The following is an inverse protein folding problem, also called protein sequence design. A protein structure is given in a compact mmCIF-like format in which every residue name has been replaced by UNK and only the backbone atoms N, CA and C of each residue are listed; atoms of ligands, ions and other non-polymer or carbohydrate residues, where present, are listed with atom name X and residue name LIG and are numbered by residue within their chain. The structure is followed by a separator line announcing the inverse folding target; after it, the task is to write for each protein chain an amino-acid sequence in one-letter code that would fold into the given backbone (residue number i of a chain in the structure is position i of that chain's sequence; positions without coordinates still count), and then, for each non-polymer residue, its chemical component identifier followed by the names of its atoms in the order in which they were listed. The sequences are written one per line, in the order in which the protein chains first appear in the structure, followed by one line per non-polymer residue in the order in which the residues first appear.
data_IF_488732143338
#
_entry.id   IF_488732143338
#
_cell.length_a   1.000
_cell.length_b   1.000
_cell.length_c   1.000
_cell.angle_alpha   90.00
_cell.angle_beta   90.00
_cell.angle_gamma   90.00
#
_symmetry.space_group_name_H-M   'P 1'
#
loop_
_entity.id
_entity.type
_entity.pdbx_description
1 polymer ?
#
# COMPACT_ATOMS: atom_id res chain seq x y z
N UNK A 1 3.94 9.98 -16.29
CA UNK A 1 5.58 10.70 -15.10
C UNK A 1 6.56 11.09 -15.96
N UNK A 2 7.49 10.44 -15.59
CA UNK A 2 9.15 10.38 -16.28
C UNK A 2 9.06 8.98 -16.53
N UNK A 3 9.83 7.87 -17.84
CA UNK A 3 10.28 7.20 -17.43
C UNK A 3 11.27 6.97 -18.61
N UNK A 4 12.73 6.43 -17.99
CA UNK A 4 13.87 6.83 -18.95
C UNK A 4 14.55 8.58 -18.71
N UNK A 5 13.97 8.99 -18.04
CA UNK A 5 14.26 10.78 -18.26
C UNK A 5 13.13 11.37 -19.07
N UNK A 6 12.48 10.43 -19.51
CA UNK A 6 11.28 11.05 -20.83
C UNK A 6 9.63 11.62 -20.09
N UNK A 7 9.06 12.41 -20.19
CA UNK A 7 8.00 12.19 -19.80
C UNK A 7 6.58 11.39 -20.55
N UNK A 8 6.20 10.67 -19.63
CA UNK A 8 5.25 9.65 -20.48
C UNK A 8 4.17 9.69 -19.81
N UNK A 9 2.93 9.33 -20.72
CA UNK A 9 1.42 8.98 -20.45
C UNK A 9 1.46 7.73 -20.64
N UNK A 10 0.68 6.53 -19.48
CA UNK A 10 0.89 5.32 -19.96
C UNK A 10 -0.64 4.91 -19.45
N UNK A 11 -1.69 4.59 -20.56
CA UNK A 11 -3.06 4.07 -20.42
C UNK A 11 -2.65 2.67 -20.56
N UNK A 12 -3.21 2.08 -19.07
CA UNK A 12 -3.54 0.91 -19.11
C UNK A 12 -4.96 0.08 -18.82
N UNK A 13 -6.09 -0.26 -19.36
CA UNK A 13 -7.43 -0.81 -19.28
C UNK A 13 -7.00 -2.20 -18.27
N UNK A 14 -7.62 -2.22 -16.82
CA UNK A 14 -7.38 -2.89 -15.95
C UNK A 14 -8.89 -4.09 -16.35
N UNK A 15 -8.01 -5.74 -16.91
CA UNK A 15 -9.33 -6.59 -17.40
C UNK A 15 -9.24 -8.07 -16.62
N UNK A 16 -8.36 -7.53 -15.10
CA UNK A 16 -8.34 -8.78 -14.30
C UNK A 16 -9.67 -8.82 -12.92
N UNK A 17 -10.35 -7.90 -12.92
CA UNK A 17 -11.34 -7.20 -12.45
C UNK A 17 -12.69 -7.79 -12.27
N UNK A 18 -12.89 -9.18 -12.29
CA UNK A 18 -14.50 -10.11 -12.89
C UNK A 18 -16.02 -9.23 -12.22
N UNK A 19 -15.69 -8.91 -11.41
CA UNK A 19 -17.01 -8.79 -10.04
C UNK A 19 -16.61 -8.03 -9.10
N UNK A 20 -17.85 -6.81 -8.48
CA UNK A 20 -16.86 -6.25 -7.64
C UNK A 20 -18.38 -6.84 -6.37
N UNK A 21 -18.37 -6.72 -5.14
CA UNK A 21 -19.24 -6.90 -4.06
C UNK A 21 -19.57 -5.83 -2.97
N UNK A 22 -20.43 -5.50 -2.53
CA UNK A 22 -20.70 -4.72 -1.55
C UNK A 22 -21.12 -5.16 -0.61
N UNK A 23 -20.73 -5.61 0.32
CA UNK A 23 -20.64 -6.18 1.79
C UNK A 23 -22.20 -5.82 2.44
N UNK A 24 -22.25 -4.70 2.10
CA UNK A 24 -23.64 -4.03 3.05
C UNK A 24 -24.45 -4.37 2.50
N UNK A 25 -24.62 -4.27 1.13
CA UNK A 25 -26.23 -4.92 0.29
C UNK A 25 -26.04 -6.13 -0.24
N UNK A 26 -24.76 -6.43 -0.15
CA UNK A 26 -24.78 -8.15 -1.21
C UNK A 26 -24.39 -9.28 -0.35
N UNK A 27 -24.56 -9.13 0.90
CA UNK A 27 -23.87 -9.77 2.85
C UNK A 27 -23.67 -11.40 1.82
N UNK A 28 -24.27 -11.79 1.66
CA UNK A 28 -24.81 -13.30 1.03
C UNK A 28 -23.73 -13.43 -0.20
N UNK A 29 -23.36 -13.08 -1.01
CA UNK A 29 -22.70 -12.75 -2.24
C UNK A 29 -21.07 -12.87 -1.80
N UNK A 30 -20.95 -11.56 -0.82
CA UNK A 30 -19.42 -11.46 -0.09
C UNK A 30 -19.27 -12.84 0.46
N UNK A 31 -20.27 -13.29 2.13
CA UNK A 31 -19.89 -14.46 2.20
C UNK A 31 -19.79 -15.74 1.33
N UNK A 32 -20.40 -15.73 0.02
CA UNK A 32 -20.17 -17.03 -0.50
C UNK A 32 -18.75 -17.00 -1.41
N UNK A 33 -17.98 -15.54 -1.10
CA UNK A 33 -16.58 -15.37 -1.92
C UNK A 33 -15.58 -16.44 -0.74
N UNK A 34 -15.51 -17.02 0.29
CA UNK A 34 -15.04 -17.86 1.24
C UNK A 34 -15.02 -19.31 1.38
N UNK A 35 -16.47 -19.26 0.27
CA UNK A 35 -16.59 -20.89 -0.51
C UNK A 35 -15.85 -21.03 -1.80
N UNK A 36 -15.13 -20.32 -2.29
CA UNK A 36 -14.47 -20.80 -3.43
C UNK A 36 -12.92 -21.18 -2.94
N UNK A 37 -13.25 -22.47 -3.76
CA UNK A 37 -12.40 -23.53 -3.77
C UNK A 37 -10.66 -22.70 -3.69
N UNK A 38 -10.76 -21.70 -4.83
CA UNK A 38 -9.50 -21.71 -5.33
C UNK A 38 -8.78 -20.15 -4.65
N UNK A 39 -9.82 -19.88 -4.06
CA UNK A 39 -9.51 -18.50 -3.24
C UNK A 39 -8.03 -18.44 -2.20
N UNK A 40 -7.42 -17.74 -2.56
CA UNK A 40 -6.00 -18.02 -1.89
C UNK A 40 -5.13 -16.97 -1.48
N UNK A 41 -5.54 -15.52 -2.13
CA UNK A 41 -4.94 -13.96 -1.42
C UNK A 41 -6.43 -13.41 -0.98
N UNK A 42 -6.04 -12.17 0.01
CA UNK A 42 -6.57 -11.39 0.10
C UNK A 42 -5.97 -10.38 0.37
N UNK A 43 -6.16 -9.23 -0.58
CA UNK A 43 -5.52 -7.94 -0.44
C UNK A 43 -6.27 -7.18 0.43
N UNK A 44 -5.98 -6.53 1.38
CA UNK A 44 -6.84 -5.59 2.02
C UNK A 44 -5.85 -3.91 1.58
N UNK A 45 -7.20 -2.63 1.71
CA UNK A 45 -6.37 -1.50 1.06
C UNK A 45 -7.50 -0.43 1.70
N UNK A 46 -7.68 -0.66 3.13
CA UNK A 46 -8.83 0.30 3.89
C UNK A 46 -8.42 1.66 3.95
N UNK A 47 -7.97 1.80 5.11
CA UNK A 47 -7.50 3.52 5.64
C UNK A 47 -6.17 3.09 6.85
N UNK A 48 -5.21 4.14 6.78
CA UNK A 48 -4.76 4.05 8.10
C UNK A 48 -5.02 3.75 9.45
N UNK A 49 -6.56 4.00 9.53
CA UNK A 49 -7.31 3.97 10.60
C UNK A 49 -8.71 2.58 10.52
N UNK A 50 -8.20 1.65 9.28
CA UNK A 50 -8.96 0.25 8.92
C UNK A 50 -8.39 -0.76 9.61
N UNK A 51 -7.53 -1.36 10.07
CA UNK A 51 -6.84 -2.15 10.95
C UNK A 51 -7.16 -1.41 12.59
N UNK A 52 -8.71 -2.23 12.89
CA UNK A 52 -8.59 -1.58 14.40
C UNK A 52 -9.79 -2.54 14.99
N UNK A 53 -9.40 -3.26 16.17
CA UNK A 53 -10.06 -3.42 16.99
C UNK A 53 -11.96 -3.26 17.87
N UNK A 54 -12.70 -3.36 17.62
CA UNK A 54 -13.53 -2.66 18.50
C UNK A 54 -14.56 -3.61 18.97
N UNK A 55 -14.59 -3.69 20.29
CA UNK A 55 -15.10 -4.89 20.98
C UNK A 55 -16.94 -4.43 21.06
N UNK A 56 -17.78 -3.65 20.47
CA UNK A 56 -18.72 -3.55 20.20
C UNK A 56 -19.21 -4.12 19.13
N UNK A 57 -18.41 -4.56 18.22
CA UNK A 57 -18.93 -5.14 16.85
C UNK A 57 -18.90 -6.85 17.25
N UNK A 58 -20.08 -7.25 16.71
CA UNK A 58 -20.64 -8.53 17.03
C UNK A 58 -20.80 -9.07 15.92
N UNK A 59 -20.84 -10.72 16.41
CA UNK A 59 -20.72 -11.94 15.50
C UNK A 59 -22.19 -11.59 14.53
N UNK A 60 -23.32 -11.55 15.17
CA UNK A 60 -24.54 -11.36 14.59
C UNK A 60 -24.73 -10.24 13.35
N UNK A 61 -24.07 -9.76 13.10
CA UNK A 61 -24.35 -7.98 12.16
C UNK A 61 -23.41 -8.76 10.70
N UNK A 62 -24.11 -8.03 10.48
CA UNK A 62 -24.43 -8.81 8.72
C UNK A 62 -23.95 -7.80 7.65
N UNK A 63 -22.73 -6.69 7.47
CA UNK A 63 -21.57 -7.19 7.77
C UNK A 63 -21.23 -6.81 9.09
N UNK A 64 -19.85 -7.45 9.86
CA UNK A 64 -19.50 -6.56 10.99
C UNK A 64 -19.43 -5.13 10.46
N UNK A 65 -18.77 -4.26 11.78
CA UNK A 65 -18.58 -2.58 10.91
C UNK A 65 -16.97 -2.20 10.95
N UNK A 66 -15.88 -3.30 11.43
CA UNK A 66 -14.66 -3.10 11.07
C UNK A 66 -13.88 -4.31 9.90
N UNK A 67 -13.10 -3.94 9.73
CA UNK A 67 -12.53 -4.79 8.28
C UNK A 67 -11.83 -5.96 8.94
N UNK A 68 -11.33 -6.30 10.27
CA UNK A 68 -10.68 -7.51 10.84
C UNK A 68 -12.11 -7.79 11.49
N UNK A 69 -12.91 -7.21 12.00
CA UNK A 69 -14.58 -7.82 12.12
C UNK A 69 -14.55 -8.81 10.87
N UNK A 70 -15.57 -8.08 9.78
CA UNK A 70 -15.50 -8.30 8.43
C UNK A 70 -14.91 -10.12 7.90
N UNK A 71 -13.10 -10.15 8.11
CA UNK A 71 -12.20 -10.62 7.67
C UNK A 71 -12.17 -11.80 8.60
N UNK A 72 -12.55 -11.52 10.03
CA UNK A 72 -12.30 -12.82 10.83
C UNK A 72 -13.62 -13.55 10.66
N UNK A 73 -15.14 -13.55 10.46
CA UNK A 73 -16.18 -13.96 10.23
C UNK A 73 -16.21 -14.59 8.92
N UNK A 74 -15.63 -13.81 7.59
CA UNK A 74 -15.18 -14.54 6.47
C UNK A 74 -14.30 -16.04 6.30
N UNK A 75 -13.28 -15.38 7.40
CA UNK A 75 -12.42 -16.96 7.63
C UNK A 75 -12.98 -18.13 8.42
N UNK A 76 -14.13 -17.76 9.36
CA UNK A 76 -15.01 -18.81 10.45
C UNK A 76 -15.68 -18.96 9.17
N UNK A 77 -16.09 -18.67 8.43
CA UNK A 77 -17.08 -19.31 7.34
C UNK A 77 -16.82 -19.93 6.18
N UNK A 78 -15.22 -20.18 6.03
CA UNK A 78 -14.34 -20.44 5.18
C UNK A 78 -14.04 -22.11 5.89
N UNK A 79 -13.68 -22.14 7.31
CA UNK A 79 -13.28 -22.56 8.13
C UNK A 79 -14.08 -23.53 8.16
N UNK A 80 -15.82 -22.95 8.66
CA UNK A 80 -16.45 -24.11 8.35
C UNK A 80 -16.87 -25.02 7.25
N UNK A 81 -17.28 -23.84 6.31
CA UNK A 81 -17.17 -24.36 4.83
C UNK A 81 -16.16 -25.48 4.65
N UNK A 82 -14.77 -25.63 4.52
CA UNK A 82 -13.46 -26.56 4.55
C UNK A 82 -13.40 -27.57 5.35
N UNK A 83 -14.61 -27.76 6.67
CA UNK A 83 -13.98 -28.50 7.94
C UNK A 83 -12.51 -28.63 8.16
N UNK A 84 -12.02 -27.12 8.12
CA UNK A 84 -10.98 -26.82 9.27
C UNK A 84 -9.90 -27.35 8.27
N UNK A 85 -9.85 -27.92 7.03
CA UNK A 85 -8.91 -28.28 5.61
C UNK A 85 -7.63 -27.13 5.99
N UNK A 86 -6.30 -27.63 6.59
CA UNK A 86 -5.54 -26.47 6.63
C UNK A 86 -4.95 -26.32 5.01
N UNK A 87 -5.14 -26.72 3.99
CA UNK A 87 -5.07 -26.21 2.33
C UNK A 87 -5.68 -25.16 1.76
N UNK A 88 -6.87 -24.94 3.08
CA UNK A 88 -7.32 -23.93 2.12
C UNK A 88 -7.65 -22.50 3.25
N UNK A 89 -6.27 -22.52 4.22
CA UNK A 89 -6.14 -21.41 4.38
C UNK A 89 -5.60 -20.10 3.27
N UNK A 90 -5.79 -18.96 3.87
CA UNK A 90 -5.47 -18.02 3.33
C UNK A 90 -4.39 -17.24 3.37
N UNK A 91 -3.91 -16.33 2.30
CA UNK A 91 -3.02 -15.21 2.47
C UNK A 91 -3.24 -14.00 2.56
N UNK A 92 -3.32 -12.95 3.63
CA UNK A 92 -3.37 -11.54 3.99
C UNK A 92 -2.17 -10.58 3.49
N UNK A 93 -2.76 -10.05 2.56
CA UNK A 93 -1.65 -8.73 2.30
C UNK A 93 -2.41 -7.45 2.52
N UNK A 94 -2.35 -7.27 3.64
CA UNK A 94 -2.45 -6.18 3.87
C UNK A 94 -1.61 -4.98 3.00
N UNK A 95 -2.20 -3.38 2.40
CA UNK A 95 -1.52 -2.56 2.07
C UNK A 95 -1.72 -1.17 2.54
N UNK A 96 -2.52 -1.26 3.73
CA UNK A 96 -2.29 0.00 4.93
C UNK A 96 -1.17 0.13 4.88
N UNK A 97 -0.79 1.91 5.23
CA UNK A 97 -0.15 2.21 5.46
C UNK A 97 0.44 2.38 6.99
N UNK A 98 0.09 1.65 7.80
CA UNK A 98 0.19 1.14 9.34
C UNK A 98 1.92 0.32 9.32
N UNK A 99 2.26 0.52 10.87
CA UNK A 99 3.78 -0.04 10.83
C UNK A 99 3.09 -1.30 11.46
N UNK A 100 3.53 -2.75 10.36
CA UNK A 100 3.79 -3.76 11.03
C UNK A 100 2.46 -4.38 10.40
N UNK A 101 1.77 -3.75 9.25
CA UNK A 101 0.32 -3.89 9.39
C UNK A 101 -0.63 -5.09 9.61
N UNK A 102 -0.01 -6.32 9.00
CA UNK A 102 -0.32 -7.83 9.11
C UNK A 102 -0.07 -8.23 10.15
N UNK A 103 1.23 -7.93 11.45
CA UNK A 103 0.74 -8.73 12.72
C UNK A 103 -0.92 -7.78 13.24
N UNK A 104 -0.95 -6.63 13.04
CA UNK A 104 -2.05 -5.88 13.49
C UNK A 104 -3.20 -6.70 12.72
N UNK A 105 -3.93 -6.49 11.96
CA UNK A 105 -4.37 -7.47 11.34
C UNK A 105 -4.80 -8.82 12.15
N UNK A 106 -3.95 -9.39 12.25
CA UNK A 106 -3.68 -11.22 12.69
C UNK A 106 -4.36 -10.81 14.51
N UNK A 107 -3.31 -9.31 15.21
CA UNK A 107 -4.11 -9.86 16.58
C UNK A 107 -4.86 -9.09 16.16
N UNK A 108 -5.35 -8.28 15.76
CA UNK A 108 -6.99 -8.36 15.44
C UNK A 108 -8.13 -9.40 15.48
N UNK A 109 -7.58 -9.96 14.70
CA UNK A 109 -8.45 -11.66 14.37
C UNK A 109 -8.50 -12.05 15.29
N UNK A 110 -7.42 -12.48 15.91
CA UNK A 110 -7.18 -13.15 17.43
C UNK A 110 -7.99 -12.86 18.52
N UNK A 111 -8.22 -11.12 18.56
CA UNK A 111 -9.41 -10.77 19.50
C UNK A 111 -10.73 -10.89 19.06
N UNK A 112 -10.77 -11.16 17.79
CA UNK A 112 -12.36 -11.08 17.41
C UNK A 112 -13.18 -12.62 17.53
N UNK A 113 -11.86 -13.61 17.58
CA UNK A 113 -12.42 -14.86 17.89
C UNK A 113 -12.22 -15.23 19.54
N UNK A 114 -11.65 -14.35 20.41
CA UNK A 114 -11.73 -14.76 21.37
C UNK A 114 -12.96 -13.99 22.24
N UNK A 115 -13.21 -12.63 21.69
CA UNK A 115 -14.11 -12.08 21.61
C UNK A 115 -16.08 -12.62 21.47
N UNK A 116 -16.00 -13.26 20.23
CA UNK A 116 -16.83 -13.90 19.88
C UNK A 116 -17.11 -15.45 20.06
N UNK A 117 -15.92 -15.95 20.73
CA UNK A 117 -16.53 -17.69 21.05
C UNK A 117 -15.93 -18.27 20.36
N UNK A 118 -15.48 -18.57 19.17
CA UNK A 118 -14.94 -19.22 18.16
C UNK A 118 -14.46 -20.34 18.17
N UNK A 119 -13.94 -20.36 19.37
CA UNK A 119 -13.31 -21.66 19.74
C UNK A 119 -11.64 -22.07 19.45
N UNK A 120 -11.30 -22.71 20.12
CA UNK A 120 -9.66 -22.71 19.75
C UNK A 120 -9.22 -23.96 18.55
N UNK A 121 -10.32 -24.89 17.86
CA UNK A 121 -10.37 -25.72 16.54
C UNK A 121 -10.08 -24.34 15.40
N UNK A 122 -10.90 -23.14 15.40
CA UNK A 122 -11.10 -22.08 14.32
C UNK A 122 -9.51 -21.40 14.86
N UNK A 123 -9.06 -20.85 15.75
CA UNK A 123 -7.94 -20.48 16.39
C UNK A 123 -6.86 -20.96 15.52
N UNK A 124 -6.17 -22.36 16.03
CA UNK A 124 -5.52 -23.03 15.75
C UNK A 124 -5.15 -23.00 13.71
N UNK A 125 -6.64 -23.54 13.35
CA UNK A 125 -6.42 -23.12 11.81
C UNK A 125 -5.98 -22.09 11.10
N UNK A 126 -6.84 -20.52 12.25
CA UNK A 126 -6.41 -19.28 11.64
C UNK A 126 -4.56 -19.18 11.38
N UNK A 127 -3.70 -19.77 12.77
CA UNK A 127 -2.43 -19.67 13.16
C UNK A 127 -1.84 -20.70 12.23
N UNK A 128 -2.12 -21.83 11.86
CA UNK A 128 -1.48 -22.92 11.09
C UNK A 128 -1.36 -22.66 9.37
N UNK A 129 -2.83 -22.41 9.07
CA UNK A 129 -3.22 -22.64 7.70
C UNK A 129 -3.36 -21.19 7.03
N UNK A 130 -3.26 -20.15 7.73
CA UNK A 130 -3.38 -18.40 7.52
C UNK A 130 -1.75 -18.56 7.32
N UNK A 131 -1.61 -17.04 6.42
CA UNK A 131 -0.52 -16.40 6.65
C UNK A 131 -0.68 -14.66 6.28
N UNK A 132 -0.36 -14.01 7.27
CA UNK A 132 -0.63 -12.74 7.76
C UNK A 132 0.70 -12.23 7.22
N UNK A 133 1.25 -11.49 6.20
CA UNK A 133 1.98 -11.09 5.61
C UNK A 133 2.38 -9.48 6.25
N UNK A 134 3.19 -8.74 6.13
CA UNK A 134 3.48 -7.48 6.37
C UNK A 134 3.93 -6.92 5.31
N UNK A 135 3.25 -5.73 4.68
CA UNK A 135 4.19 -4.96 3.55
C UNK A 135 3.79 -3.54 3.16
N UNK A 136 4.59 -3.02 2.91
CA UNK A 136 4.97 -1.49 2.58
C UNK A 136 4.71 -1.31 0.75
N UNK A 137 3.74 -0.60 0.69
CA UNK A 137 3.98 0.07 -0.66
C UNK A 137 4.59 1.43 -0.69
N UNK A 138 4.67 1.81 -2.20
CA UNK A 138 4.84 3.13 -2.52
C UNK A 138 4.97 3.38 -4.05
N UNK A 139 3.61 3.91 -4.59
CA UNK A 139 3.30 4.66 -5.38
C UNK A 139 2.39 6.08 -5.12
N UNK A 140 2.65 6.55 -5.66
CA UNK A 140 2.05 7.99 -5.29
C UNK A 140 0.13 7.80 -6.58
N UNK A 141 -1.15 7.87 -5.91
CA UNK A 141 -2.23 7.68 -6.44
C UNK A 141 -2.43 9.23 -6.59
N UNK A 142 -3.34 9.74 -7.45
CA UNK A 142 -3.68 11.00 -7.36
C UNK A 142 -4.91 11.06 -7.38
N UNK A 143 -5.59 9.84 -7.39
CA UNK A 143 -7.21 9.53 -7.74
C UNK A 143 -7.80 9.57 -8.95
N UNK A 144 -9.26 10.17 -9.25
CA UNK A 144 -10.13 9.97 -9.88
C UNK A 144 -9.51 11.56 -10.52
N UNK A 145 -9.63 11.64 -12.32
CA UNK A 145 -8.80 12.65 -12.77
C UNK A 145 -9.88 13.68 -13.17
N UNK A 146 -10.86 14.23 -12.02
CA UNK A 146 -11.82 14.84 -12.55
C UNK A 146 -12.16 16.11 -12.86
N UNK A 147 -10.92 17.02 -13.43
CA UNK A 147 -10.84 18.23 -14.08
C UNK A 147 -10.84 17.92 -15.75
N UNK A 148 -9.93 16.37 -15.88
CA UNK A 148 -9.74 15.79 -17.22
C UNK A 148 -10.71 14.75 -17.89
N UNK A 149 -11.50 14.47 -16.83
CA UNK A 149 -11.98 13.50 -16.71
C UNK A 149 -13.25 13.19 -18.42
N UNK A 150 -13.53 14.36 -19.20
CA UNK A 150 -14.35 13.75 -19.95
C UNK A 150 -13.01 13.47 -21.59
N UNK A 151 -12.16 14.33 -21.47
CA UNK A 151 -11.51 14.25 -22.59
C UNK A 151 -10.12 12.77 -22.45
N UNK A 152 -10.10 12.30 -21.36
CA UNK A 152 -9.75 10.52 -21.08
C UNK A 152 -10.93 9.62 -21.29
N UNK A 153 -12.11 9.99 -21.05
CA UNK A 153 -13.22 9.29 -21.81
C UNK A 153 -12.90 9.51 -23.71
N UNK A 154 -13.25 10.58 -23.97
CA UNK A 154 -12.64 9.97 -25.16
C UNK A 154 -11.46 9.82 -25.84
N UNK A 155 -10.29 9.79 -25.29
CA UNK A 155 -9.39 8.66 -25.70
C UNK A 155 -9.27 7.51 -25.46
N UNK A 156 -9.85 7.20 -24.23
CA UNK A 156 -10.58 5.81 -24.05
C UNK A 156 -11.58 5.26 -25.20
N UNK A 157 -12.44 5.68 -25.90
CA UNK A 157 -13.40 5.48 -26.02
C UNK A 157 -14.27 4.80 -25.35
N UNK A 158 -14.72 4.89 -23.90
CA UNK A 158 -15.63 4.72 -22.90
C UNK A 158 -15.42 5.34 -21.69
N UNK A 159 -16.86 5.55 -21.36
CA UNK A 159 -17.35 6.55 -19.86
C UNK A 159 -16.69 5.11 -19.06
N UNK A 160 -15.56 5.80 -17.86
CA UNK A 160 -14.69 4.89 -16.84
C UNK A 160 -14.77 5.66 -16.01
N UNK A 161 -15.73 5.66 -14.93
CA UNK A 161 -16.15 6.58 -13.79
C UNK A 161 -15.16 5.84 -12.66
N UNK A 162 -14.48 4.89 -12.27
CA UNK A 162 -13.47 4.35 -11.41
C UNK A 162 -12.19 4.15 -11.79
N UNK A 163 -11.47 5.22 -12.94
CA UNK A 163 -10.57 5.15 -13.68
C UNK A 163 -9.63 5.99 -12.35
N UNK A 164 -8.32 5.53 -12.53
CA UNK A 164 -7.31 6.82 -11.46
C UNK A 164 -6.24 6.50 -12.29
N UNK A 165 -5.81 8.48 -11.46
CA UNK A 165 -4.47 8.23 -12.23
C UNK A 165 -3.26 8.26 -10.96
N UNK A 166 -1.43 8.07 -11.64
CA UNK A 166 -0.80 7.73 -10.87
C UNK A 166 0.35 7.85 -11.59
N UNK A 167 1.31 7.80 -11.00
CA UNK A 167 2.93 7.91 -11.19
C UNK A 167 3.33 6.53 -11.52
N UNK A 168 3.96 6.20 -12.65
CA UNK A 168 5.08 5.14 -13.26
C UNK A 168 5.52 4.36 -12.60
N UNK A 169 6.67 4.77 -11.30
CA UNK A 169 7.21 4.43 -9.97
C UNK A 169 5.83 3.40 -9.19
N UNK A 170 6.94 2.18 -8.65
CA UNK A 170 5.74 1.60 -8.05
C UNK A 170 7.00 0.73 -7.20
N UNK A 171 6.47 0.30 -6.34
CA UNK A 171 7.26 -0.43 -5.20
C UNK A 171 6.32 -1.38 -4.13
N UNK A 172 6.09 -2.41 -4.19
CA UNK A 172 5.57 -3.36 -3.15
C UNK A 172 6.68 -4.28 -2.41
N UNK A 173 6.74 -3.84 -1.07
CA UNK A 173 7.69 -4.88 -0.58
C UNK A 173 6.38 -5.63 0.21
N UNK A 174 6.64 -7.09 0.64
CA UNK A 174 6.31 -7.88 1.26
C UNK A 174 7.12 -9.06 1.78
N UNK A 175 6.47 -8.75 3.29
CA UNK A 175 7.41 -9.36 4.90
C UNK A 175 6.72 -10.83 5.10
N UNK A 176 6.74 -11.70 4.61
CA UNK A 176 6.28 -13.07 5.16
C UNK A 176 7.20 -13.93 5.61
N UNK A 177 6.61 -14.57 6.79
CA UNK A 177 7.62 -15.67 7.74
C UNK A 177 7.26 -16.99 6.42
N UNK A 178 6.37 -17.31 5.94
CA UNK A 178 6.57 -18.34 4.63
C UNK A 178 6.49 -17.96 3.54
N UNK A 179 7.62 -18.89 2.81
CA UNK A 179 8.12 -18.33 0.96
C UNK A 179 6.23 -18.17 0.57
N UNK A 180 5.91 -17.26 0.01
CA UNK A 180 5.08 -17.19 -0.88
C UNK A 180 5.02 -16.95 -2.30
N UNK A 181 6.27 -16.73 -2.25
CA UNK A 181 7.16 -16.29 -3.83
C UNK A 181 6.53 -16.98 -4.71
N UNK A 182 6.62 -18.67 -4.36
CA UNK A 182 6.93 -19.56 -5.50
C UNK A 182 4.98 -19.26 -5.87
N UNK A 183 3.60 -18.73 -5.09
CA UNK A 183 2.62 -19.27 -5.60
C UNK A 183 2.35 -17.86 -5.87
N UNK A 184 2.64 -16.61 -5.44
CA UNK A 184 2.77 -15.47 -5.90
C UNK A 184 3.65 -15.07 -6.87
N UNK A 185 4.22 -15.13 -7.86
CA UNK A 185 5.27 -15.25 -8.59
C UNK A 185 5.42 -13.60 -9.15
N UNK A 186 5.17 -12.51 -8.54
CA UNK A 186 4.63 -11.25 -9.16
C UNK A 186 6.10 -10.51 -9.68
N UNK A 187 7.11 -10.79 -9.15
CA UNK A 187 8.69 -10.58 -10.13
C UNK A 187 8.93 -10.56 -11.45
N UNK A 188 8.72 -12.38 -11.63
CA UNK A 188 8.62 -13.19 -12.80
C UNK A 188 7.55 -12.58 -14.11
N UNK A 189 6.48 -11.88 -13.21
CA UNK A 189 5.86 -11.07 -14.04
C UNK A 189 6.20 -9.31 -14.33
N UNK A 190 7.11 -9.01 -14.42
CA UNK A 190 8.02 -8.05 -14.67
C UNK A 190 7.48 -6.97 -13.13
N UNK A 191 7.05 -7.14 -12.11
CA UNK A 191 6.28 -5.78 -11.52
C UNK A 191 7.06 -5.95 -10.04
N UNK A 192 7.16 -4.21 -9.61
CA UNK A 192 8.02 -4.39 -8.84
C UNK A 192 7.63 -4.61 -7.33
N UNK A 193 8.19 -5.61 -7.31
CA UNK A 193 7.70 -6.45 -5.74
C UNK A 193 9.19 -7.04 -5.52
N UNK A 194 9.40 -6.79 -4.01
CA UNK A 194 10.39 -7.62 -3.24
C UNK A 194 9.73 -8.32 -2.10
N UNK A 195 10.24 -9.55 -2.25
CA UNK A 195 10.18 -10.49 -1.16
C UNK A 195 10.83 -10.38 -0.31
N UNK A 196 10.64 -10.41 1.56
CA UNK A 196 11.65 -10.31 2.45
C UNK A 196 11.11 -11.02 3.90
N UNK A 197 11.95 -11.29 4.76
CA UNK A 197 12.28 -11.36 5.64
C UNK A 197 12.14 -10.52 7.12
N UNK A 198 12.27 -9.37 6.47
CA UNK A 198 12.40 -7.84 6.92
C UNK A 198 12.29 -7.11 6.13
N UNK A 199 11.01 -6.17 5.98
CA UNK A 199 10.85 -4.85 5.36
C UNK A 199 11.50 -4.04 5.89
N UNK A 200 11.98 -3.45 7.35
CA UNK A 200 12.33 -2.55 8.29
C UNK A 200 13.55 -1.75 6.92
N UNK A 201 14.48 -1.87 6.65
CA UNK A 201 15.46 -1.40 6.06
C UNK A 201 14.74 -0.64 4.51
N UNK A 202 13.99 -1.45 4.21
CA UNK A 202 12.97 -0.60 2.94
C UNK A 202 12.36 0.55 3.49
N UNK A 203 11.37 0.63 4.57
CA UNK A 203 10.58 1.18 5.12
C UNK A 203 11.71 2.69 5.28
N UNK A 204 12.90 2.10 6.16
CA UNK A 204 13.87 3.03 6.44
C UNK A 204 14.19 3.72 5.23
N UNK A 205 14.19 3.30 4.19
CA UNK A 205 14.88 4.20 3.02
C UNK A 205 13.90 4.67 2.42
N UNK A 206 12.31 4.33 2.39
CA UNK A 206 11.46 5.33 1.89
C UNK A 206 11.28 6.62 3.22
N UNK A 207 11.34 6.95 4.22
CA UNK A 207 11.10 7.42 4.99
C UNK A 207 12.00 8.64 5.30
N UNK A 208 13.27 8.21 5.18
CA UNK A 208 14.27 8.88 5.19
C UNK A 208 14.87 9.58 3.65
N UNK A 209 14.72 8.83 3.04
CA UNK A 209 15.39 9.29 1.33
C UNK A 209 13.52 10.30 0.85
N UNK A 210 12.78 9.70 0.73
CA UNK A 210 11.70 10.02 0.14
C UNK A 210 10.71 11.14 1.19
N UNK A 211 10.40 10.90 2.29
CA UNK A 211 10.26 12.18 3.05
C UNK A 211 11.00 12.81 3.51
N UNK A 212 12.11 12.29 4.06
CA UNK A 212 13.36 13.32 4.69
C UNK A 212 13.73 14.50 3.28
N UNK A 213 13.82 14.03 2.03
CA UNK A 213 14.48 15.03 1.06
C UNK A 213 13.05 16.25 0.82
N UNK A 214 11.93 15.53 1.09
CA UNK A 214 11.00 16.48 1.11
C UNK A 214 10.77 17.31 2.52
N UNK A 215 11.17 17.07 3.42
CA UNK A 215 11.35 17.21 4.69
C UNK A 215 12.56 18.64 4.87
N UNK A 216 13.51 18.19 4.26
CA UNK A 216 14.59 18.86 4.10
C UNK A 216 14.48 20.30 3.40
N UNK A 217 14.14 20.25 2.27
CA UNK A 217 13.48 21.67 1.60
C UNK A 217 12.60 22.21 1.31
N UNK A 218 11.51 21.66 1.17
CA UNK A 218 9.84 22.26 1.21
C UNK A 218 10.06 23.61 1.90
N UNK A 219 10.12 23.90 3.99
CA UNK A 219 10.30 25.76 4.13
C UNK A 219 11.28 26.28 3.45
N UNK A 220 12.43 25.98 2.83
CA UNK A 220 13.05 26.77 2.59
C UNK A 220 12.94 27.39 1.00
N UNK A 221 12.18 26.30 0.45
CA UNK A 221 11.90 26.76 -1.27
C UNK A 221 10.48 27.27 -1.16
N UNK A 222 9.79 27.67 -0.41
CA UNK A 222 8.38 28.11 -0.12
C UNK A 222 8.85 29.16 0.59
N UNK A 223 9.79 29.46 1.43
CA UNK A 223 10.49 31.13 1.31
C UNK A 223 11.36 31.76 0.61
N UNK A 224 11.89 30.83 -0.16
CA UNK A 224 12.39 31.54 -1.85
C UNK A 224 11.10 31.86 -2.69
N UNK A 225 10.22 31.32 -2.34
CA UNK A 225 9.02 32.10 -3.35
C UNK A 225 8.49 30.81 -4.52
N UNK A 226 8.39 29.75 -3.81
CA UNK A 226 8.40 28.45 -4.61
C UNK A 226 6.72 28.10 -4.20
N UNK A 227 5.99 27.13 -4.79
CA UNK A 227 4.54 26.86 -4.61
C UNK A 227 4.70 25.29 -4.45
N UNK A 228 5.33 24.47 -5.76
CA UNK A 228 5.53 23.34 -5.78
C UNK A 228 6.70 22.90 -5.55
N UNK A 229 6.76 21.07 -5.51
CA UNK A 229 7.76 20.45 -5.22
C UNK A 229 9.07 21.18 -7.13
N UNK A 230 8.19 20.75 -8.03
CA UNK A 230 8.51 20.48 -9.38
C UNK A 230 9.45 22.09 -9.38
N UNK A 231 9.21 22.86 -9.56
CA UNK A 231 9.64 24.19 -9.72
C UNK A 231 11.06 24.57 -8.54
N UNK A 232 10.66 23.54 -7.29
CA UNK A 232 11.87 23.69 -6.77
C UNK A 232 13.22 22.75 -7.17
N UNK A 233 12.62 21.46 -7.84
CA UNK A 233 14.06 21.00 -8.14
C UNK A 233 14.50 21.71 -9.73
N UNK A 234 13.41 22.63 -10.12
CA UNK A 234 14.07 23.48 -11.47
C UNK A 234 15.12 24.62 -10.99
N UNK A 235 15.55 24.97 -9.89
CA UNK A 235 16.25 25.24 -8.84
C UNK A 235 17.34 24.72 -8.29
N UNK A 236 18.72 25.33 -8.74
CA UNK A 236 19.78 25.04 -8.28
C UNK A 236 20.36 24.39 -6.94
N UNK A 237 20.19 25.73 -6.13
CA UNK A 237 20.68 25.76 -4.81
C UNK A 237 19.98 24.63 -3.99
N UNK A 238 18.58 25.11 -4.35
CA UNK A 238 17.68 23.80 -3.86
C UNK A 238 17.94 22.54 -4.29
N UNK A 239 18.03 22.57 -5.46
CA UNK A 239 18.19 20.81 -5.57
C UNK A 239 19.56 20.19 -5.66
N UNK A 240 20.88 20.98 -5.57
CA UNK A 240 21.99 20.75 -4.73
C UNK A 240 22.12 20.48 -3.11
N UNK A 241 21.06 21.66 -2.76
CA UNK A 241 21.01 21.58 -0.93
C UNK A 241 20.53 20.05 -0.38
N UNK A 242 19.14 19.71 -1.31
CA UNK A 242 18.65 18.22 -1.27
C UNK A 242 19.23 17.57 -1.64
N UNK A 243 20.07 16.93 -2.41
CA UNK A 243 20.90 16.01 -2.33
C UNK A 243 22.11 16.01 -2.03
N UNK A 244 22.73 17.22 -1.96
CA UNK A 244 23.62 16.85 -0.03
C UNK A 244 22.84 16.51 0.56
N UNK A 245 22.08 17.11 1.32
CA UNK A 245 21.10 16.18 2.52
C UNK A 245 21.42 14.31 2.35
N UNK A 246 20.93 14.63 0.88
CA UNK A 246 20.62 12.64 0.59
C UNK A 246 21.87 12.18 0.62
N UNK A 247 23.01 12.62 0.08
CA UNK A 247 24.35 11.53 -0.24
C UNK A 247 25.21 11.45 0.91
N UNK A 248 25.21 13.07 1.51
CA UNK A 248 26.62 13.19 2.42
C UNK A 248 25.67 12.49 3.96
N UNK A 249 24.68 13.13 4.12
CA UNK A 249 23.50 12.56 5.63
C UNK A 249 23.16 11.85 5.76
N UNK A 250 22.25 11.57 4.69
CA UNK A 250 20.86 10.43 4.86
C UNK A 250 21.72 8.59 4.17
N UNK A 251 21.68 9.03 3.21
CA UNK A 251 22.31 7.96 2.79
C UNK A 251 23.33 6.84 3.51
N UNK A 252 24.33 7.49 3.71
CA UNK A 252 25.16 6.35 5.17
C UNK A 252 24.81 6.37 6.57
N UNK A 253 23.95 6.73 6.54
CA UNK A 253 23.19 5.76 8.05
C UNK A 253 22.32 4.88 7.64
N UNK A 254 22.17 4.47 6.52
CA UNK A 254 20.67 3.05 6.03
C UNK A 254 22.09 1.70 5.96
N UNK A 255 21.23 1.10 6.03
CA UNK A 255 21.76 -0.31 6.30
C UNK A 255 21.81 -0.91 4.54
N UNK A 256 20.59 -0.49 3.76
CA UNK A 256 20.73 -0.98 2.80
C UNK A 256 22.19 -0.97 1.82
N UNK A 257 22.32 -1.53 0.92
CA UNK A 257 23.34 -1.31 -0.49
C UNK A 257 23.65 -0.16 -0.87
N UNK A 258 24.68 0.59 -0.97
CA UNK A 258 24.89 2.06 -1.23
C UNK A 258 23.85 2.34 -2.77
N UNK A 259 24.39 1.60 -3.78
CA UNK A 259 24.36 1.27 -4.39
C UNK A 259 22.20 1.36 -4.78
N UNK A 260 21.48 0.14 -3.96
CA UNK A 260 20.15 0.74 -4.13
C UNK A 260 19.88 2.06 -3.58
N UNK A 261 20.42 2.37 -2.30
CA UNK A 261 19.64 3.77 -2.01
C UNK A 261 20.22 4.89 -2.72
N UNK A 262 21.03 4.67 -3.99
CA UNK A 262 21.35 5.83 -4.29
C UNK A 262 20.85 5.76 -5.60
N UNK A 263 20.21 4.43 -6.36
CA UNK A 263 19.26 4.04 -7.59
C UNK A 263 18.16 4.82 -7.09
N UNK A 264 17.57 4.35 -5.89
CA UNK A 264 15.82 5.03 -4.92
C UNK A 264 16.35 6.37 -4.53
N UNK A 265 16.83 7.39 -4.43
CA UNK A 265 17.34 8.94 -4.06
C UNK A 265 16.80 9.11 -5.85
N UNK A 266 17.93 8.55 -7.22
CA UNK A 266 17.76 9.64 -8.36
C UNK A 266 16.27 8.67 -8.70
N UNK A 267 15.24 7.92 -8.27
CA UNK A 267 14.16 7.69 -8.43
C UNK A 267 13.16 8.67 -7.98
N UNK A 268 14.00 8.86 -6.92
CA UNK A 268 13.36 10.00 -5.72
C UNK A 268 13.07 11.47 -6.54
N UNK A 269 14.15 11.72 -7.09
CA UNK A 269 14.32 13.05 -8.19
C UNK A 269 13.72 12.81 -9.00
N UNK A 270 13.49 12.02 -10.01
CA UNK A 270 12.30 11.64 -11.53
C UNK A 270 11.08 11.80 -10.90
N UNK A 271 10.78 11.54 -9.52
CA UNK A 271 9.01 11.80 -9.36
C UNK A 271 8.95 13.04 -8.41
N UNK A 272 10.19 13.93 -7.96
CA UNK A 272 9.78 15.15 -7.72
C UNK A 272 9.68 16.01 -8.92
N UNK A 273 10.26 15.38 -10.10
CA UNK A 273 10.50 16.18 -11.44
C UNK A 273 8.94 15.84 -12.42
N UNK A 274 8.23 15.28 -11.78
CA UNK A 274 6.79 14.74 -12.64
C UNK A 274 5.84 15.74 -13.13
N UNK A 275 5.78 16.22 -14.50
CA UNK A 275 5.25 17.19 -14.57
C UNK A 275 3.82 17.21 -15.13
N UNK A 276 3.24 16.25 -14.46
CA UNK A 276 1.65 16.22 -14.53
C UNK A 276 1.04 15.54 -12.65
N UNK A 277 2.28 16.14 -11.96
CA UNK A 277 1.86 16.17 -10.32
C UNK A 277 2.44 17.27 -10.21
N UNK A 278 1.35 18.48 -9.18
CA UNK A 278 1.61 19.76 -8.92
C UNK A 278 1.28 19.46 -6.94
N UNK A 279 2.82 19.11 -6.61
CA UNK A 279 2.93 18.76 -5.38
C UNK A 279 3.03 20.05 -4.66
N UNK A 280 2.30 20.54 -3.99
CA UNK A 280 1.97 21.77 -2.77
C UNK A 280 3.12 21.98 -2.29
N UNK A 281 4.18 22.19 -1.94
CA UNK A 281 5.34 22.62 -0.70
C UNK A 281 4.29 22.81 0.92
N UNK A 282 3.27 23.65 0.76
CA UNK A 282 2.63 23.92 2.25
C UNK A 282 1.72 22.94 2.27
N UNK A 283 1.39 21.74 1.44
CA UNK A 283 1.15 20.47 2.11
C UNK A 283 1.65 19.71 2.46
N UNK A 284 2.73 19.67 1.71
CA UNK A 284 3.84 18.67 2.68
C UNK A 284 4.63 19.43 4.16
N UNK A 285 4.55 20.39 4.40
CA UNK A 285 5.03 20.76 5.40
C UNK A 285 4.14 20.57 6.63
N UNK A 286 3.39 20.48 6.90
CA UNK A 286 2.29 19.95 7.91
C UNK A 286 3.63 18.83 8.72
N UNK A 287 2.95 19.10 9.91
CA UNK A 287 3.72 18.04 10.60
C UNK A 287 5.26 17.75 10.27
N UNK A 288 5.88 18.93 9.68
CA UNK A 288 7.53 18.93 9.54
C UNK A 288 8.10 18.42 11.09
N UNK A 289 8.24 18.39 11.94
CA UNK A 289 8.80 18.68 13.52
C UNK A 289 8.59 17.20 13.63
N UNK A 290 7.48 16.41 13.94
CA UNK A 290 7.09 15.01 14.09
C UNK A 290 7.83 14.06 12.63
N UNK A 291 8.09 14.59 11.32
CA UNK A 291 8.71 13.65 10.60
C UNK A 291 9.87 13.76 10.26
N UNK A 292 10.67 14.96 11.11
CA UNK A 292 11.81 15.03 11.38
C UNK A 292 13.01 14.26 12.51
N UNK A 293 11.63 13.71 13.59
CA UNK A 293 12.23 13.05 14.41
C UNK A 293 12.24 11.15 14.43
#
# INVERSE_FOLDING_TARGET
GRVDGEAKILNRKITSVVDAVDAYTEYEKYMGLAEIDTLRFVVSNTTEAGIVFDDTDKFEMNPPKTFPGKLTKFLYHRFETFKGDVSKGLVMLPVELIDDNGIMLHKCVLQFIELWGLGEEFKNWVEEACVFTSTLVDRIITGYPKATEEAEWEKLGDIDRIMVTGEPFALWVIESAKDISGELPLPDAGLPVIYTDNQKPYKQRKVRILNGAHTSFVLAAYLMGKDIVRDSMNDDDIRNFMMGTLHEEVIPTLSLPKADLEEFADAVVARFNNPYVDHALLAISLNSVSKWR
#
